data_IF_202091392783
#
_entry.id   IF_202091392783
#
_cell.length_a   1.000
_cell.length_b   1.000
_cell.length_c   1.000
_cell.angle_alpha   90.00
_cell.angle_beta   90.00
_cell.angle_gamma   90.00
#
_symmetry.space_group_name_H-M   'P 1'
#
loop_
_entity.id
_entity.type
_entity.pdbx_description
1 polymer ?
#
# COMPACT_ATOMS: atom_id res chain seq x y z
N UNK A 1 -6.48 6.69 -24.26
CA UNK A 1 -5.66 5.94 -24.17
C UNK A 1 -4.90 5.82 -22.79
N UNK A 2 -4.69 6.47 -21.90
CA UNK A 2 -3.59 7.10 -20.88
C UNK A 2 -4.23 6.14 -19.89
N UNK A 3 -6.02 6.58 -19.92
CA UNK A 3 -6.94 6.20 -18.50
C UNK A 3 -6.89 4.36 -18.86
N UNK A 4 -6.92 3.83 -19.93
CA UNK A 4 -6.14 2.24 -20.35
C UNK A 4 -4.81 1.77 -19.82
N UNK A 5 -3.86 2.10 -20.37
CA UNK A 5 -2.68 2.53 -19.01
C UNK A 5 -2.83 2.37 -17.96
N UNK A 6 -3.13 3.24 -17.27
CA UNK A 6 -3.43 3.46 -15.70
C UNK A 6 -4.20 2.36 -15.40
N UNK A 7 -5.28 1.73 -15.93
CA UNK A 7 -5.92 0.57 -15.28
C UNK A 7 -5.16 -0.65 -15.57
N UNK A 8 -4.09 -0.68 -16.46
CA UNK A 8 -3.32 -1.94 -17.11
C UNK A 8 -2.35 -2.04 -16.06
N UNK A 9 -1.93 -0.93 -15.24
CA UNK A 9 -1.00 -0.50 -14.61
C UNK A 9 -1.36 -0.67 -12.66
N UNK A 10 -2.66 -0.46 -12.67
CA UNK A 10 -2.55 -0.86 -11.02
C UNK A 10 -3.43 -2.09 -11.09
N UNK A 11 -4.18 -2.62 -12.38
CA UNK A 11 -4.29 -4.14 -12.48
C UNK A 11 -3.09 -4.92 -11.91
N UNK A 12 -2.09 -4.99 -12.61
CA UNK A 12 -1.18 -5.67 -12.93
C UNK A 12 -0.38 -5.53 -11.22
N UNK A 13 -0.15 -4.32 -10.65
CA UNK A 13 0.13 -4.33 -9.27
C UNK A 13 -0.35 -4.97 -8.59
N UNK A 14 -1.86 -4.84 -8.28
CA UNK A 14 -2.57 -5.13 -7.88
C UNK A 14 -2.74 -6.91 -7.55
N UNK A 15 -2.07 -7.46 -8.98
CA UNK A 15 -2.69 -8.73 -8.83
C UNK A 15 -1.12 -9.61 -8.49
N UNK A 16 -0.01 -8.96 -8.49
CA UNK A 16 1.19 -9.19 -8.10
C UNK A 16 1.17 -9.34 -6.93
N UNK A 17 0.61 -8.40 -6.08
CA UNK A 17 0.78 -7.95 -4.51
C UNK A 17 -0.09 -9.44 -4.28
N UNK A 18 -1.07 -9.17 -4.72
CA UNK A 18 -2.02 -10.29 -3.90
C UNK A 18 -1.27 -11.52 -3.90
N UNK A 19 -0.87 -11.66 -5.26
CA UNK A 19 -0.14 -13.61 -5.24
C UNK A 19 0.93 -13.61 -4.78
N UNK A 20 1.71 -12.87 -3.93
CA UNK A 20 3.37 -12.88 -3.60
C UNK A 20 3.12 -12.37 -1.98
N UNK A 21 1.94 -11.55 -2.03
CA UNK A 21 1.79 -11.20 -0.42
C UNK A 21 0.65 -11.21 0.10
N UNK A 22 -0.25 -11.52 -0.55
CA UNK A 22 -1.71 -11.22 0.11
C UNK A 22 -1.98 -10.34 0.53
N UNK A 23 -1.79 -9.02 -0.18
CA UNK A 23 -1.81 -7.88 -0.12
C UNK A 23 -2.73 -7.20 -1.20
N UNK A 24 -3.79 -6.59 -0.81
CA UNK A 24 -4.60 -5.73 -2.12
C UNK A 24 -4.00 -4.17 -2.51
N UNK A 25 -4.31 -3.65 -3.61
CA UNK A 25 -3.21 -2.23 -3.51
C UNK A 25 -3.69 -1.39 -2.08
N UNK A 26 -5.06 -0.97 -1.75
CA UNK A 26 -5.09 -0.37 -0.67
C UNK A 26 -4.72 -0.51 0.54
N UNK A 27 -4.41 -2.09 1.12
CA UNK A 27 -3.64 -2.57 2.16
C UNK A 27 -2.43 -2.23 1.61
N UNK A 28 -1.27 -2.59 0.57
CA UNK A 28 -0.01 -1.63 0.55
C UNK A 28 -0.24 -0.63 0.72
N UNK A 29 -1.14 0.37 -0.07
CA UNK A 29 -1.13 1.72 0.57
C UNK A 29 -0.99 2.28 2.41
N UNK A 30 -1.60 1.56 2.75
CA UNK A 30 -1.88 2.19 4.57
C UNK A 30 -0.64 1.29 4.64
N UNK A 31 -0.33 0.53 4.95
CA UNK A 31 1.09 -0.01 5.23
C UNK A 31 2.43 0.90 4.90
N UNK A 32 2.58 1.39 3.78
CA UNK A 32 3.26 2.06 2.98
C UNK A 32 3.42 3.78 4.00
N UNK A 33 1.86 4.11 3.90
CA UNK A 33 1.57 4.88 4.88
C UNK A 33 2.14 5.17 6.16
N UNK A 34 2.15 4.37 7.23
CA UNK A 34 2.37 4.08 8.24
C UNK A 34 3.99 3.77 8.07
N UNK A 35 4.29 2.94 7.18
CA UNK A 35 5.88 2.52 6.81
C UNK A 35 6.85 3.95 7.11
N UNK A 36 6.52 4.61 6.02
CA UNK A 36 6.91 6.78 6.06
C UNK A 36 6.70 7.38 6.92
N UNK A 37 5.66 7.14 7.92
CA UNK A 37 5.42 8.22 9.13
C UNK A 37 6.56 7.87 10.49
N UNK A 38 6.73 8.94 10.69
CA UNK A 38 7.46 9.66 12.27
C UNK A 38 7.39 7.91 13.22
N UNK A 39 7.72 7.29 13.59
CA UNK A 39 7.98 6.57 14.40
C UNK A 39 6.90 5.31 14.64
N UNK A 40 7.17 5.30 12.83
CA UNK A 40 6.39 3.95 11.88
C UNK A 40 4.77 4.07 12.56
N UNK A 41 4.29 4.69 12.76
CA UNK A 41 2.60 5.08 13.43
C UNK A 41 1.83 5.83 12.92
N UNK A 42 0.83 6.30 12.53
CA UNK A 42 -0.37 6.76 12.07
C UNK A 42 -1.65 6.65 12.37
N UNK A 43 -2.44 8.08 13.46
CA UNK A 43 -3.38 8.01 13.99
C UNK A 43 -4.18 7.79 12.70
N UNK A 44 -5.87 7.17 12.84
CA UNK A 44 -6.28 6.31 12.35
C UNK A 44 -7.30 7.19 11.16
N UNK A 45 -7.77 8.53 12.01
CA UNK A 45 -8.50 9.31 11.22
C UNK A 45 -7.89 10.00 10.30
N UNK A 46 -6.61 10.06 10.49
CA UNK A 46 -5.52 11.04 9.15
C UNK A 46 -5.49 9.69 8.26
N UNK A 47 -5.16 8.46 8.28
CA UNK A 47 -4.74 7.22 7.47
C UNK A 47 -6.21 7.11 6.44
N UNK A 48 -7.26 7.29 7.51
CA UNK A 48 -8.51 7.48 6.19
C UNK A 48 -8.78 8.64 5.48
N UNK A 49 -8.28 9.57 5.81
CA UNK A 49 -8.16 10.82 4.77
C UNK A 49 -7.27 10.51 3.53
N UNK A 50 -6.11 10.06 4.08
CA UNK A 50 -5.18 9.89 3.30
C UNK A 50 -4.96 8.86 1.88
N UNK A 51 -5.55 7.97 2.20
CA UNK A 51 -5.68 6.95 1.63
C UNK A 51 -6.88 6.45 0.93
N UNK A 52 -7.77 7.91 1.40
CA UNK A 52 -9.12 7.88 0.23
C UNK A 52 -10.04 6.56 0.78
N UNK A 53 -10.06 5.89 1.32
CA UNK A 53 -11.06 5.29 2.01
C UNK A 53 -12.30 5.57 2.95
N UNK A 54 -13.44 5.07 3.08
CA UNK A 54 -14.39 5.04 3.82
C UNK A 54 -13.81 4.74 5.40
N UNK A 55 -14.66 5.22 6.18
CA UNK A 55 -14.46 4.96 7.64
C UNK A 55 -14.40 3.27 7.73
N UNK A 56 -15.79 2.85 6.91
CA UNK A 56 -16.29 1.34 7.40
C UNK A 56 -14.93 0.88 6.47
N UNK A 57 -14.51 1.35 5.27
CA UNK A 57 -13.97 0.40 4.68
C UNK A 57 -12.17 -0.09 5.12
N UNK A 58 -11.90 1.24 5.90
CA UNK A 58 -10.67 1.92 6.42
C UNK A 58 -10.60 0.68 7.43
N UNK A 59 -12.23 0.40 8.42
CA UNK A 59 -12.50 -0.35 9.75
C UNK A 59 -11.75 -1.70 9.33
N UNK A 60 -12.60 -2.44 8.11
CA UNK A 60 -12.54 -3.88 7.73
C UNK A 60 -11.16 -3.83 7.02
N UNK A 61 -10.75 -3.41 6.88
CA UNK A 61 -8.96 -3.50 6.30
C UNK A 61 -8.19 -3.50 6.87
N UNK A 62 -8.00 -2.77 8.18
CA UNK A 62 -7.20 -3.05 9.30
C UNK A 62 -7.62 -3.94 10.21
N UNK A 63 -8.60 -4.39 10.24
CA UNK A 63 -8.82 -5.78 11.29
C UNK A 63 -8.36 -6.76 10.01
N UNK A 64 -8.00 -6.65 9.19
CA UNK A 64 -8.22 -8.03 7.63
C UNK A 64 -6.42 -8.12 8.50
N UNK A 65 -5.37 -6.99 8.35
CA UNK A 65 -4.04 -7.27 8.46
C UNK A 65 -3.43 -7.04 9.76
N UNK A 66 -4.61 -6.73 10.82
CA UNK A 66 -4.48 -6.86 11.88
C UNK A 66 -4.55 -8.67 12.50
N UNK A 67 -5.41 -9.23 11.87
CA UNK A 67 -5.90 -10.66 12.61
C UNK A 67 -5.06 -12.18 11.36
N UNK A 68 -4.58 -11.77 10.18
CA UNK A 68 -3.66 -12.52 9.81
C UNK A 68 -2.79 -13.48 10.77
N UNK A 69 -2.52 -14.55 10.15
CA UNK A 69 -1.32 -15.39 10.87
C UNK A 69 -0.08 -14.64 11.28
N UNK A 70 0.46 -14.23 10.96
CA UNK A 70 1.33 -13.21 11.19
C UNK A 70 0.90 -11.41 11.22
N UNK A 71 0.06 -11.04 12.31
CA UNK A 71 -0.43 -9.32 12.04
C UNK A 71 0.71 -8.75 11.86
N UNK A 72 0.22 -7.65 10.69
CA UNK A 72 0.94 -6.58 10.60
C UNK A 72 0.86 -5.51 11.24
N UNK A 73 -0.25 -5.26 11.21
CA UNK A 73 -0.40 -4.23 12.51
C UNK A 73 -0.86 -4.30 13.96
N UNK A 74 -1.04 -2.96 14.54
CA UNK A 74 -1.74 -3.38 15.93
C UNK A 74 -2.05 -1.73 16.04
N UNK A 75 -3.14 -1.60 16.47
CA UNK A 75 -3.78 -0.64 17.71
C UNK A 75 -3.66 -0.38 18.40
N UNK A 76 -3.62 0.95 18.88
CA UNK A 76 -3.02 1.36 20.21
C UNK A 76 -3.68 2.75 20.79
N UNK A 77 -4.36 3.13 21.75
CA UNK A 77 -4.69 4.65 22.16
C UNK A 77 -3.65 5.17 23.11
N UNK A 78 -3.40 6.65 21.89
CA UNK A 78 -2.38 7.70 22.77
C UNK A 78 -3.13 8.06 23.57
N UNK A 79 -2.74 8.26 25.03
CA UNK A 79 -3.17 8.91 26.13
C UNK A 79 -2.70 10.34 25.86
N UNK A 80 -1.89 10.88 25.02
CA UNK A 80 -1.18 12.15 25.12
C UNK A 80 -1.90 12.92 23.92
N UNK A 81 -2.40 11.83 23.19
CA UNK A 81 -3.49 13.01 22.30
C UNK A 81 -4.76 12.49 21.85
N UNK A 82 -5.82 12.80 23.33
CA UNK A 82 -6.70 12.33 23.69
C UNK A 82 -7.80 10.89 23.61
N UNK A 83 -6.12 10.14 23.96
CA UNK A 83 -6.84 8.82 23.53
C UNK A 83 -7.37 8.37 22.06
N UNK A 84 -6.93 9.20 21.11
CA UNK A 84 -7.00 8.43 19.56
C UNK A 84 -6.00 7.39 19.37
N UNK A 85 -6.94 7.13 18.47
CA UNK A 85 -6.34 5.57 17.77
C UNK A 85 -5.10 5.69 16.83
N UNK A 86 -4.05 5.36 17.43
CA UNK A 86 -2.69 4.88 16.43
C UNK A 86 -2.97 3.48 15.77
N UNK A 87 -2.63 3.55 14.54
CA UNK A 87 -1.71 2.13 14.03
C UNK A 87 -0.58 2.04 13.97
N UNK A 88 0.29 0.90 14.30
CA UNK A 88 1.36 0.89 14.29
C UNK A 88 1.99 -0.40 13.70
N UNK A 89 3.25 -0.25 12.68
CA UNK A 89 3.54 -1.28 11.93
C UNK A 89 4.18 -2.49 13.40
N UNK A 90 3.56 -3.57 13.00
CA UNK A 90 4.74 -4.85 13.80
C UNK A 90 5.98 -4.83 12.91
N UNK A 91 6.57 -6.15 13.63
CA UNK A 91 7.84 -6.16 12.61
C UNK A 91 7.51 -7.31 11.62
N UNK A 92 6.52 -8.13 11.74
CA UNK A 92 6.30 -8.45 10.48
C UNK A 92 6.01 -7.30 9.73
N UNK A 93 4.88 -6.44 10.12
CA UNK A 93 4.74 -5.68 9.31
C UNK A 93 5.63 -5.29 8.34
N UNK A 94 6.40 -4.07 8.84
CA UNK A 94 7.75 -3.29 8.78
C UNK A 94 8.94 -4.39 7.53
N UNK A 95 9.07 -5.92 7.79
CA UNK A 95 9.29 -6.55 6.90
C UNK A 95 8.27 -7.00 5.98
N UNK A 96 7.71 -7.36 5.43
CA UNK A 96 6.05 -7.22 4.48
C UNK A 96 6.10 -5.83 3.69
N UNK A 97 6.22 -5.24 4.44
CA UNK A 97 6.37 -3.42 3.46
C UNK A 97 7.23 -2.96 2.63
N UNK A 98 8.80 -3.43 3.62
CA UNK A 98 9.96 -3.42 2.52
C UNK A 98 9.71 -4.02 1.30
N UNK A 99 9.41 -5.51 1.25
CA UNK A 99 9.69 -6.19 0.44
C UNK A 99 8.33 -5.96 -0.77
N UNK A 100 7.41 -5.50 -0.34
CA UNK A 100 5.87 -5.27 -1.21
C UNK A 100 6.86 -4.08 -1.97
N UNK A 101 7.33 -2.86 -1.49
CA UNK A 101 8.12 -1.55 -1.97
C UNK A 101 8.73 -2.09 -2.96
N UNK A 102 9.60 -2.67 -2.59
CA UNK A 102 10.84 -3.62 -3.55
C UNK A 102 9.98 -3.79 -4.78
N UNK A 103 8.76 -4.42 -4.80
CA UNK A 103 8.26 -5.20 -5.87
C UNK A 103 7.88 -4.41 -6.45
N UNK A 104 6.84 -3.44 -5.88
CA UNK A 104 5.90 -2.19 -6.42
C UNK A 104 7.06 -1.32 -7.26
N UNK A 105 8.16 -1.41 -6.69
CA UNK A 105 9.47 -0.30 -7.36
C UNK A 105 9.64 -0.95 -8.58
N UNK A 106 9.88 -1.95 -8.53
CA UNK A 106 10.31 -2.78 -9.64
C UNK A 106 9.05 -3.08 -11.25
N UNK A 107 8.33 -3.33 -10.48
CA UNK A 107 6.82 -3.28 -11.06
C UNK A 107 6.44 -2.03 -12.22
N UNK A 108 6.64 -0.88 -11.45
CA UNK A 108 6.45 0.34 -12.03
C UNK A 108 8.12 0.89 -13.08
N UNK A 109 9.04 0.28 -12.59
CA UNK A 109 10.32 0.69 -13.52
C UNK A 109 10.10 0.00 -14.90
N UNK A 110 9.64 -1.66 -14.41
CA UNK A 110 9.32 -2.47 -15.78
C UNK A 110 8.35 -2.12 -16.93
N UNK A 111 7.03 -1.12 -15.95
CA UNK A 111 5.73 -0.52 -17.21
C UNK A 111 6.27 0.43 -17.88
N UNK A 112 7.02 1.09 -17.07
CA UNK A 112 7.45 2.38 -17.87
C UNK A 112 8.48 2.68 -18.87
N UNK A 113 9.86 1.55 -18.36
CA UNK A 113 10.27 0.73 -19.52
C UNK A 113 10.09 0.36 -20.78
N UNK A 114 8.42 -0.35 -20.30
CA UNK A 114 8.10 -1.32 -21.55
C UNK A 114 7.10 0.19 -22.60
N UNK A 115 6.68 0.90 -21.75
CA UNK A 115 5.86 2.17 -22.24
C UNK A 115 6.77 2.95 -23.30
N UNK A 116 7.83 3.49 -22.79
CA UNK A 116 8.95 3.86 -23.31
C UNK A 116 9.36 3.12 -24.60
N UNK A 117 9.26 2.08 -24.72
CA UNK A 117 10.15 1.05 -26.13
C UNK A 117 9.18 1.00 -26.65
N UNK A 118 7.66 0.75 -26.59
CA UNK A 118 6.69 0.89 -27.67
C UNK A 118 6.85 2.16 -28.13
N UNK A 119 6.82 3.69 -27.35
CA UNK A 119 6.97 4.68 -27.87
C UNK A 119 8.02 5.19 -29.31
N UNK A 120 9.35 4.65 -28.20
CA UNK A 120 10.34 4.83 -29.29
C UNK A 120 10.33 3.56 -30.87
N UNK A 121 9.79 2.41 -30.48
CA UNK A 121 9.38 1.50 -31.57
C UNK A 121 8.44 2.30 -32.62
N UNK A 122 7.51 2.82 -32.19
CA UNK A 122 6.43 3.28 -32.92
C UNK A 122 6.85 4.82 -33.51
N UNK A 123 8.19 5.57 -33.28
CA UNK A 123 8.93 6.43 -33.49
C UNK A 123 10.11 6.29 -34.34
N UNK A 124 10.10 4.95 -34.47
CA UNK A 124 11.71 4.17 -35.50
C UNK A 124 11.17 4.08 -37.13
N UNK A 125 9.36 4.16 -37.24
CA UNK A 125 9.00 4.01 -38.64
C UNK A 125 8.56 5.16 -39.13
#
# INVERSE_FOLDING_TARGET
EMTKYVHYTESLIEKTLKQQYHLSLKEFYVLYEIFTATGKKYKMNDLIKIVDLSQSAMSRLIVRIERMDCPLVFRQECVEDQRAMYIYLTEEGLTMTKKALNTYEQLIEKIDLSHIRKLTHINDD
#
